data_IF_107820794671
#
_entry.id   IF_107820794671
#
_cell.length_a   1.000
_cell.length_b   1.000
_cell.length_c   1.000
_cell.angle_alpha   90.00
_cell.angle_beta   90.00
_cell.angle_gamma   90.00
#
_symmetry.space_group_name_H-M   'P 1'
#
loop_
_entity.id
_entity.type
_entity.pdbx_description
1 polymer ?
#
# COMPACT_ATOMS: atom_id res chain seq x y z
N UNK A 1 17.06 -5.80 2.09
CA UNK A 1 16.64 -4.34 2.21
C UNK A 1 14.93 -4.54 1.89
N UNK A 2 14.19 -4.35 3.55
CA UNK A 2 13.07 -4.73 3.45
C UNK A 2 12.05 -3.52 2.88
N UNK A 3 11.33 -3.80 2.30
CA UNK A 3 10.30 -3.23 1.25
C UNK A 3 9.29 -2.69 2.57
N UNK A 4 9.04 -1.29 2.84
CA UNK A 4 7.92 -1.54 3.77
C UNK A 4 6.71 -1.44 2.91
N UNK A 5 5.30 -1.27 3.65
CA UNK A 5 4.03 -1.35 3.02
C UNK A 5 3.76 -0.34 1.92
N UNK A 6 3.69 -0.22 0.49
CA UNK A 6 3.39 0.63 -0.65
C UNK A 6 1.88 0.94 -0.18
N UNK A 7 1.26 1.70 0.79
CA UNK A 7 0.05 2.05 1.19
C UNK A 7 -0.80 2.74 -0.14
N UNK A 8 -0.01 3.21 -0.77
CA UNK A 8 -0.30 3.83 -2.17
C UNK A 8 -0.75 3.20 -3.41
N UNK A 9 -0.11 2.17 -3.32
CA UNK A 9 -0.39 0.86 -4.94
C UNK A 9 -2.18 0.15 -4.25
N UNK A 10 -2.89 0.32 -4.64
CA UNK A 10 -3.77 -0.58 -4.49
C UNK A 10 -3.80 -1.56 -4.52
N UNK A 11 -2.94 -2.39 -5.30
CA UNK A 11 -2.42 -3.51 -6.06
C UNK A 11 -0.39 -3.59 -6.10
N UNK A 12 -0.11 -4.27 -5.14
CA UNK A 12 1.33 -4.98 -5.69
C UNK A 12 1.73 -5.38 -7.23
N UNK A 13 1.84 -4.65 -8.10
CA UNK A 13 2.53 -5.52 -9.56
C UNK A 13 3.57 -6.21 -9.09
N UNK A 14 3.82 -7.28 -8.88
CA UNK A 14 5.03 -8.04 -8.56
C UNK A 14 6.46 -7.60 -10.01
N UNK A 15 7.37 -7.81 -9.80
CA UNK A 15 7.91 -7.38 -11.36
C UNK A 15 8.25 -8.48 -12.03
N UNK A 16 7.84 -9.94 -11.01
CA UNK A 16 7.95 -11.20 -11.37
C UNK A 16 7.02 -11.63 -12.28
N UNK A 17 7.17 -11.35 -13.57
CA UNK A 17 6.16 -12.23 -14.75
C UNK A 17 5.74 -13.61 -14.24
N UNK A 18 4.82 -13.78 -13.78
CA UNK A 18 4.71 -15.83 -13.59
C UNK A 18 4.36 -16.30 -14.64
N UNK A 19 3.72 -15.12 -16.10
CA UNK A 19 3.13 -16.17 -16.98
C UNK A 19 3.66 -15.03 -17.82
N UNK A 20 4.27 -15.30 -19.20
CA UNK A 20 4.55 -15.05 -20.25
C UNK A 20 3.87 -15.00 -21.81
N UNK A 21 3.61 -13.86 -21.72
CA UNK A 21 1.99 -14.32 -23.15
C UNK A 21 2.98 -13.59 -24.32
N UNK A 22 2.95 -14.12 -25.08
CA UNK A 22 3.13 -14.26 -26.11
C UNK A 22 2.18 -13.27 -27.25
N UNK A 23 2.57 -11.47 -28.00
CA UNK A 23 1.86 -10.82 -28.72
C UNK A 23 1.56 -11.67 -29.81
N UNK A 24 0.34 -12.18 -30.49
CA UNK A 24 0.36 -12.50 -31.99
C UNK A 24 -0.97 -12.18 -32.33
N UNK A 25 -0.48 -11.51 -34.03
CA UNK A 25 -1.30 -10.94 -34.54
C UNK A 25 -2.32 -11.74 -35.16
N UNK A 26 -4.07 -11.50 -35.13
CA UNK A 26 -4.88 -12.54 -35.32
C UNK A 26 -5.39 -11.89 -36.76
N UNK A 27 -5.62 -12.66 -37.68
CA UNK A 27 -5.83 -12.51 -39.28
C UNK A 27 -6.93 -13.78 -39.71
N UNK A 28 -7.72 -13.21 -40.31
CA UNK A 28 -8.55 -14.08 -41.21
C UNK A 28 -8.40 -15.65 -41.72
N UNK A 29 -9.07 -16.57 -41.68
CA UNK A 29 -9.01 -17.64 -42.03
C UNK A 29 -8.65 -17.50 -43.54
N UNK A 30 -7.85 -18.26 -44.16
CA UNK A 30 -7.27 -18.03 -45.37
C UNK A 30 -7.12 -17.02 -45.97
N UNK A 31 -6.23 -16.20 -45.00
CA UNK A 31 -5.48 -14.67 -45.77
C UNK A 31 -4.20 -15.48 -46.72
N UNK A 32 -4.35 -14.62 -47.65
CA UNK A 32 -2.92 -15.05 -49.08
C UNK A 32 -1.80 -14.62 -48.47
N UNK A 33 -1.72 -13.75 -47.70
CA UNK A 33 -0.30 -13.10 -47.49
C UNK A 33 -0.11 -13.31 -46.08
N UNK A 34 -0.41 -14.43 -45.24
CA UNK A 34 -0.06 -14.27 -43.93
C UNK A 34 1.28 -14.58 -43.91
N UNK A 35 1.93 -15.23 -44.70
CA UNK A 35 3.87 -15.57 -45.13
C UNK A 35 4.58 -14.57 -45.01
N UNK A 36 4.07 -13.59 -45.48
CA UNK A 36 4.77 -12.12 -45.97
C UNK A 36 5.28 -11.63 -45.22
N UNK A 37 3.67 -11.18 -44.50
CA UNK A 37 3.57 -10.77 -42.82
C UNK A 37 4.75 -11.38 -41.82
N UNK A 38 4.36 -12.85 -41.36
CA UNK A 38 5.42 -13.36 -40.66
C UNK A 38 6.50 -12.93 -41.09
N UNK A 39 7.53 -13.33 -42.24
CA UNK A 39 8.23 -13.14 -42.68
C UNK A 39 8.88 -11.65 -42.36
N UNK A 40 8.19 -10.64 -42.02
CA UNK A 40 8.41 -9.06 -42.26
C UNK A 40 8.92 -9.19 -40.68
N UNK A 41 7.53 -9.79 -39.82
CA UNK A 41 7.88 -9.62 -38.48
C UNK A 41 9.37 -10.53 -37.80
N UNK A 42 9.60 -11.78 -38.44
CA UNK A 42 10.78 -12.25 -38.07
C UNK A 42 11.97 -10.57 -38.28
N UNK A 43 11.83 -10.82 -39.82
CA UNK A 43 13.06 -9.34 -39.91
C UNK A 43 12.72 -8.20 -38.76
N UNK A 44 11.94 -7.76 -38.34
CA UNK A 44 11.80 -7.05 -37.81
C UNK A 44 12.21 -7.29 -36.33
N UNK A 45 11.91 -8.20 -36.08
CA UNK A 45 12.72 -8.97 -34.72
C UNK A 45 14.19 -9.72 -34.87
N UNK A 46 14.54 -9.93 -35.97
CA UNK A 46 16.16 -9.95 -36.21
C UNK A 46 16.47 -8.99 -36.34
N UNK A 47 16.39 -7.68 -36.81
CA UNK A 47 17.20 -6.45 -37.01
C UNK A 47 16.97 -5.61 -35.63
N UNK A 48 16.22 -6.41 -34.70
CA UNK A 48 16.56 -5.16 -33.40
C UNK A 48 15.82 -4.40 -33.61
N UNK A 49 14.78 -3.95 -34.54
CA UNK A 49 13.89 -2.54 -34.63
C UNK A 49 12.85 -3.21 -33.51
N UNK A 50 12.58 -3.95 -32.78
CA UNK A 50 11.48 -3.71 -31.84
C UNK A 50 12.32 -3.02 -30.64
N UNK A 51 13.68 -3.50 -30.28
CA UNK A 51 14.11 -2.60 -29.47
C UNK A 51 14.47 -1.33 -29.16
N UNK A 52 15.17 -0.92 -30.88
CA UNK A 52 15.08 0.53 -30.78
C UNK A 52 14.08 0.49 -31.00
N UNK A 53 13.18 0.43 -31.22
CA UNK A 53 11.35 1.66 -30.76
C UNK A 53 10.80 0.95 -29.27
N UNK A 54 11.54 0.28 -28.38
CA UNK A 54 11.08 0.34 -27.09
C UNK A 54 12.01 1.05 -26.42
N UNK A 55 13.13 1.72 -26.89
CA UNK A 55 14.52 2.29 -25.95
C UNK A 55 14.34 3.57 -26.46
N UNK A 56 13.29 3.96 -27.29
CA UNK A 56 13.05 5.20 -28.19
C UNK A 56 12.41 6.26 -26.90
N UNK A 57 13.19 7.38 -26.72
CA UNK A 57 12.48 8.14 -25.19
C UNK A 57 11.28 8.74 -25.69
N UNK A 58 10.99 8.78 -27.20
CA UNK A 58 9.69 9.07 -27.54
C UNK A 58 8.10 7.96 -27.16
N UNK A 59 8.78 6.90 -27.20
CA UNK A 59 7.54 5.29 -27.13
C UNK A 59 7.80 5.46 -25.90
N UNK A 60 9.15 5.00 -24.55
CA UNK A 60 8.79 5.41 -23.35
C UNK A 60 8.11 6.69 -22.66
N UNK A 61 8.31 7.69 -23.36
CA UNK A 61 7.63 9.26 -22.82
C UNK A 61 6.02 8.53 -22.87
N UNK A 62 5.79 7.99 -24.23
CA UNK A 62 3.92 8.04 -25.01
C UNK A 62 3.44 6.84 -23.75
N UNK A 63 4.43 5.93 -23.67
CA UNK A 63 4.08 4.75 -22.99
C UNK A 63 3.75 5.18 -20.98
N UNK A 64 4.58 6.43 -20.67
CA UNK A 64 4.93 6.75 -19.32
C UNK A 64 3.90 7.80 -19.31
N UNK A 65 3.30 8.19 -20.03
CA UNK A 65 1.75 9.25 -20.19
C UNK A 65 0.81 8.29 -19.67
N UNK A 66 1.09 6.90 -20.05
CA UNK A 66 -0.35 6.22 -19.19
C UNK A 66 -0.07 6.27 -18.22
N UNK A 67 1.38 6.34 -17.24
CA UNK A 67 1.59 6.24 -16.05
C UNK A 67 1.69 7.02 -14.83
N UNK A 68 2.19 8.36 -15.86
CA UNK A 68 2.34 9.92 -15.01
C UNK A 68 0.67 10.10 -14.24
N UNK A 69 -0.17 9.45 -14.36
CA UNK A 69 -0.97 9.59 -13.78
C UNK A 69 -0.62 9.32 -11.84
N UNK A 70 -0.03 8.71 -11.65
CA UNK A 70 0.79 8.34 -10.46
C UNK A 70 1.95 8.43 -10.21
N UNK A 71 2.66 9.43 -10.79
CA UNK A 71 3.77 10.12 -10.11
C UNK A 71 3.38 11.15 -8.45
N UNK A 72 3.23 10.92 -7.40
CA UNK A 72 2.77 11.76 -6.26
C UNK A 72 4.46 11.92 -5.86
N UNK A 73 4.88 12.82 -6.24
CA UNK A 73 5.74 13.35 -5.20
C UNK A 73 5.92 13.27 -3.96
N UNK A 74 6.61 12.70 -3.22
CA UNK A 74 6.44 11.98 -1.55
C UNK A 74 7.28 13.10 -0.96
N UNK A 75 6.54 14.64 -0.71
CA UNK A 75 6.66 15.17 -0.15
C UNK A 75 6.71 14.50 1.09
N UNK A 76 7.52 14.79 2.65
CA UNK A 76 7.56 13.95 3.77
C UNK A 76 6.12 13.86 4.24
N UNK A 77 5.90 12.27 4.51
CA UNK A 77 4.66 12.06 5.17
C UNK A 77 4.69 13.08 6.52
N UNK A 78 3.49 13.56 6.25
CA UNK A 78 2.97 14.60 7.86
C UNK A 78 2.82 13.42 9.17
N UNK A 79 3.49 13.37 10.36
CA UNK A 79 2.92 12.67 11.11
C UNK A 79 1.68 12.18 11.05
N UNK A 80 1.41 11.03 11.17
CA UNK A 80 -0.23 10.78 10.63
C UNK A 80 -1.14 10.30 12.81
N UNK A 81 -2.15 11.51 12.49
CA UNK A 81 -2.97 11.14 13.60
C UNK A 81 -2.79 9.65 14.47
N UNK A 82 -3.53 9.10 13.48
CA UNK A 82 -3.49 7.43 13.61
C UNK A 82 -2.35 6.67 14.36
N UNK A 83 -1.08 7.21 14.26
CA UNK A 83 0.04 6.88 15.27
C UNK A 83 -0.10 7.42 16.56
N UNK A 84 -0.53 8.74 16.64
CA UNK A 84 -0.88 9.84 17.92
C UNK A 84 -2.07 8.77 18.84
N UNK A 85 -3.00 8.41 17.84
CA UNK A 85 -4.42 7.78 18.97
C UNK A 85 -3.67 7.11 19.76
N UNK A 86 -2.89 5.90 19.43
CA UNK A 86 -2.36 4.91 20.19
C UNK A 86 -1.81 5.57 21.51
N UNK A 87 -0.71 6.27 21.73
CA UNK A 87 -0.23 7.35 22.56
C UNK A 87 -1.59 7.61 23.77
N UNK A 88 -2.33 8.76 22.96
CA UNK A 88 -3.39 9.30 23.90
C UNK A 88 -4.54 7.83 24.53
N UNK A 89 -4.52 6.96 23.38
CA UNK A 89 -5.32 6.16 24.28
C UNK A 89 -4.83 5.60 25.79
N UNK A 90 -3.95 5.30 25.71
CA UNK A 90 -2.78 4.48 26.69
C UNK A 90 -2.52 5.60 27.95
N UNK A 91 -2.79 6.57 27.40
CA UNK A 91 -2.55 7.98 28.42
C UNK A 91 -4.06 7.90 29.09
N UNK A 92 -4.87 7.83 28.53
CA UNK A 92 -6.70 7.93 28.99
C UNK A 92 -6.62 6.94 29.96
N UNK A 93 -6.17 5.73 28.99
CA UNK A 93 -6.46 4.07 30.26
C UNK A 93 -5.68 4.72 31.27
N UNK A 94 -4.49 4.88 31.89
CA UNK A 94 -3.72 5.25 32.78
C UNK A 94 -4.49 6.14 33.58
N UNK A 95 -4.95 7.10 33.22
CA UNK A 95 -5.53 7.84 33.79
C UNK A 95 -7.32 7.64 34.35
N UNK A 96 -7.85 7.09 34.01
CA UNK A 96 -9.13 6.05 33.96
C UNK A 96 -8.86 5.50 35.17
N UNK A 97 -7.62 4.48 35.23
CA UNK A 97 -7.39 3.30 36.02
C UNK A 97 -7.43 4.02 37.49
N UNK A 98 -6.21 5.14 37.60
CA UNK A 98 -5.17 5.55 38.54
C UNK A 98 -6.53 6.86 39.39
N UNK A 99 -7.58 7.52 38.98
CA UNK A 99 -8.80 7.93 38.85
C UNK A 99 -9.71 6.91 39.84
N UNK A 100 -9.98 5.69 39.18
CA UNK A 100 -10.79 4.64 39.88
C UNK A 100 -10.47 4.22 41.18
N UNK A 101 -8.89 3.96 41.10
CA UNK A 101 -8.33 3.44 42.06
C UNK A 101 -8.43 4.66 43.32
N UNK A 102 -8.49 5.61 43.27
CA UNK A 102 -8.30 6.82 44.17
C UNK A 102 -9.76 6.78 44.69
N UNK A 103 -10.78 7.01 43.85
CA UNK A 103 -11.93 6.80 44.44
C UNK A 103 -12.43 6.08 45.34
N UNK A 104 -12.10 4.68 44.58
CA UNK A 104 -12.19 3.45 45.43
C UNK A 104 -11.93 3.15 47.02
N UNK A 105 -10.48 3.68 47.23
CA UNK A 105 -9.57 4.02 48.24
C UNK A 105 -10.31 5.23 49.23
N UNK A 106 -10.98 6.09 48.81
CA UNK A 106 -12.20 7.03 49.55
C UNK A 106 -12.34 6.66 50.04
N UNK A 107 -13.88 5.82 49.01
CA UNK A 107 -15.34 4.95 49.65
C UNK A 107 -14.82 4.03 50.46
N UNK A 108 -13.36 3.37 50.32
CA UNK A 108 -13.24 1.99 51.54
C UNK A 108 -12.69 2.65 52.94
N UNK A 109 -11.89 4.17 52.74
CA UNK A 109 -11.70 4.49 53.72
C UNK A 109 -13.07 5.18 54.50
N UNK A 110 -14.04 5.90 53.99
CA UNK A 110 -15.42 6.54 54.66
C UNK A 110 -16.35 5.52 55.23
N UNK A 111 -16.43 4.01 54.35
CA UNK A 111 -16.48 2.96 54.70
C UNK A 111 -16.37 2.26 55.84
N UNK A 112 -15.41 2.20 55.93
CA UNK A 112 -13.88 1.10 57.08
C UNK A 112 -14.26 2.53 58.57
N UNK A 113 -14.41 3.67 58.15
CA UNK A 113 -14.43 4.52 59.48
C UNK A 113 -15.83 4.76 59.71
N UNK A 114 -16.99 4.37 59.16
CA UNK A 114 -18.36 4.58 59.51
C UNK A 114 -18.59 2.96 60.84
N UNK A 115 -18.06 1.98 59.49
CA UNK A 115 -18.52 0.99 60.67
C UNK A 115 -17.39 0.94 61.56
N UNK A 116 -16.25 1.38 62.26
CA UNK A 116 -15.54 1.73 63.80
C UNK A 116 -16.20 2.59 63.99
N UNK A 117 -16.70 3.63 63.51
CA UNK A 117 -17.57 4.44 65.00
C UNK A 117 -18.89 4.11 65.40
N UNK A 118 -19.70 3.05 64.48
CA UNK A 118 -20.58 1.41 65.22
C UNK A 118 -20.39 1.02 65.99
N UNK A 119 -19.28 0.67 65.97
CA UNK A 119 -19.05 -0.91 66.98
C UNK A 119 -18.59 0.04 68.30
N UNK A 120 -18.32 1.22 68.22
CA UNK A 120 -17.74 2.06 69.47
C UNK A 120 -19.69 2.67 70.43
N UNK A 121 -20.65 2.28 69.54
CA UNK A 121 -21.70 2.48 70.27
C UNK A 121 -22.54 0.98 71.08
#
# INVERSE_FOLDING_TARGET
MVAGPEDWKHHFLSEDSILQYGAATAMKKGYCRKEIINTLIDRFNYAGLYLKILSDDYFLSWLAISDQRRIVIQEGKPLSLSVLKGAFGLLLLGLGTSTIAFIGEIVCFRLQRYKKSRRFI
#
